data_IF_744540974725
#
_entry.id   IF_744540974725
#
_cell.length_a   1.000
_cell.length_b   1.000
_cell.length_c   1.000
_cell.angle_alpha   90.00
_cell.angle_beta   90.00
_cell.angle_gamma   90.00
#
_symmetry.space_group_name_H-M   'P 1'
#
loop_
_entity.id
_entity.type
_entity.pdbx_description
1 polymer ?
#
# COMPACT_ATOMS: atom_id res chain seq x y z
N UNK A 1 43.20 -12.77 19.95
CA UNK A 1 42.54 -12.98 19.22
C UNK A 1 41.70 -13.07 18.73
N UNK A 2 41.70 -11.99 17.81
CA UNK A 2 40.94 -10.82 17.43
C UNK A 2 39.95 -11.78 16.49
N UNK A 3 38.64 -10.86 16.20
CA UNK A 3 37.63 -11.09 15.38
C UNK A 3 37.21 -12.56 15.18
N UNK A 4 35.59 -12.72 14.94
CA UNK A 4 34.84 -11.39 14.02
C UNK A 4 33.23 -11.23 14.42
N UNK A 5 33.41 -10.46 15.38
CA UNK A 5 31.60 -9.58 15.64
C UNK A 5 31.12 -9.93 14.14
N UNK A 6 29.79 -10.53 14.04
CA UNK A 6 29.56 -10.78 12.49
C UNK A 6 28.78 -9.42 12.85
N UNK A 7 29.03 -8.56 12.29
CA UNK A 7 28.46 -6.84 11.93
C UNK A 7 27.20 -7.85 11.55
N UNK A 8 25.69 -8.01 12.68
CA UNK A 8 24.62 -7.25 11.59
C UNK A 8 24.28 -6.45 10.97
N UNK A 9 23.83 -6.33 9.94
CA UNK A 9 24.03 -5.45 8.87
C UNK A 9 22.61 -4.36 9.75
N UNK A 10 23.05 -3.22 9.88
CA UNK A 10 22.20 -2.32 10.84
C UNK A 10 21.35 -1.87 9.71
N UNK A 11 20.18 -1.69 9.69
CA UNK A 11 18.80 -1.58 8.67
C UNK A 11 19.28 -0.22 8.73
N UNK A 12 19.17 0.30 7.73
CA UNK A 12 19.23 1.96 7.09
C UNK A 12 17.98 2.48 8.03
N UNK A 13 17.81 4.05 7.92
CA UNK A 13 16.96 4.56 8.44
C UNK A 13 15.76 3.90 7.22
N UNK A 14 15.63 4.29 6.28
CA UNK A 14 14.65 4.25 5.13
C UNK A 14 14.31 2.77 4.79
N UNK A 15 15.26 1.77 5.36
CA UNK A 15 14.46 0.29 5.29
C UNK A 15 13.69 -0.21 6.68
N UNK A 16 14.12 0.40 7.82
CA UNK A 16 13.84 0.35 9.08
C UNK A 16 12.18 1.46 8.98
N UNK A 17 12.27 2.59 8.11
CA UNK A 17 10.57 3.10 8.08
C UNK A 17 9.67 1.93 7.16
N UNK A 18 10.04 1.32 6.36
CA UNK A 18 9.33 0.30 5.56
C UNK A 18 9.20 -0.84 6.94
N UNK A 19 9.97 -1.46 7.42
CA UNK A 19 9.81 -2.83 8.17
C UNK A 19 8.53 -2.08 9.39
N UNK A 20 9.05 -1.01 9.93
CA UNK A 20 8.20 -0.72 10.95
C UNK A 20 6.49 -0.36 10.81
N UNK A 21 6.64 0.37 9.93
CA UNK A 21 5.31 0.10 9.19
C UNK A 21 4.54 -0.62 8.72
N UNK A 22 5.15 -1.41 8.02
CA UNK A 22 4.91 -2.87 7.64
C UNK A 22 4.73 -3.90 9.00
N UNK A 23 4.86 -4.22 9.84
CA UNK A 23 4.77 -4.37 11.34
C UNK A 23 3.82 -4.29 12.32
N UNK A 24 4.05 -2.73 12.34
CA UNK A 24 2.36 -1.78 13.00
C UNK A 24 1.34 -2.28 12.06
N UNK A 25 1.11 -2.75 10.31
CA UNK A 25 0.48 -3.03 9.81
C UNK A 25 -0.54 -4.01 10.30
N UNK A 26 0.72 -5.30 9.50
CA UNK A 26 0.12 -6.81 9.97
C UNK A 26 0.11 -7.12 11.19
N UNK A 27 0.16 -5.80 12.18
CA UNK A 27 -0.48 -6.91 13.69
C UNK A 27 0.80 -7.76 14.19
N UNK A 28 2.26 -7.71 13.57
CA UNK A 28 2.93 -8.74 13.66
C UNK A 28 4.12 -8.71 14.91
N UNK A 29 4.54 -9.43 15.55
CA UNK A 29 5.33 -9.33 15.86
C UNK A 29 6.55 -10.69 15.23
N UNK A 30 6.01 -10.30 13.90
CA UNK A 30 7.09 -10.76 12.85
C UNK A 30 8.54 -10.09 12.77
N UNK A 31 8.79 -9.73 13.82
CA UNK A 31 10.25 -9.33 13.70
C UNK A 31 11.81 -9.78 13.43
N UNK A 32 11.48 -11.32 13.59
CA UNK A 32 12.93 -12.02 12.79
C UNK A 32 12.50 -12.28 11.21
N UNK A 33 11.39 -12.62 10.69
CA UNK A 33 11.31 -13.28 9.48
C UNK A 33 10.93 -12.30 8.44
N UNK A 34 9.89 -11.51 8.69
CA UNK A 34 9.40 -9.79 7.66
C UNK A 34 11.25 -9.29 7.89
N UNK A 35 11.75 -8.82 9.02
CA UNK A 35 13.18 -8.04 9.19
C UNK A 35 13.91 -8.75 8.14
N UNK A 36 14.61 -10.50 8.19
CA UNK A 36 15.71 -10.91 7.74
C UNK A 36 14.96 -10.82 6.11
N UNK A 37 13.88 -10.96 5.64
CA UNK A 37 12.99 -10.68 4.48
C UNK A 37 13.69 -9.72 4.35
N UNK A 38 13.35 -8.60 4.47
CA UNK A 38 13.66 -7.12 3.99
C UNK A 38 15.40 -6.51 3.59
N UNK A 39 15.75 -7.20 4.61
CA UNK A 39 17.62 -7.20 4.73
C UNK A 39 17.92 -8.32 2.84
N UNK A 40 17.36 -9.26 2.53
CA UNK A 40 17.45 -10.31 1.62
C UNK A 40 16.69 -9.85 0.32
N UNK A 41 15.77 -9.47 0.44
CA UNK A 41 14.94 -9.00 -0.98
C UNK A 41 15.26 -8.28 -1.86
N UNK A 42 15.63 -8.16 -2.83
CA UNK A 42 16.13 -7.34 -4.49
C UNK A 42 15.09 -6.31 -4.70
N UNK A 43 13.49 -6.81 -4.50
CA UNK A 43 12.73 -5.88 -4.64
C UNK A 43 12.68 -4.81 -3.53
N UNK A 44 13.03 -4.50 -2.16
CA UNK A 44 13.50 -3.86 -1.24
C UNK A 44 14.54 -3.11 -1.86
N UNK A 45 15.79 -3.82 -2.34
CA UNK A 45 16.49 -2.84 -2.35
C UNK A 45 16.06 -2.18 -4.07
N UNK A 46 15.33 -2.91 -5.06
CA UNK A 46 15.28 -2.22 -6.33
C UNK A 46 13.89 -0.95 -5.87
N UNK A 47 13.45 -0.98 -5.14
CA UNK A 47 11.84 0.18 -4.80
C UNK A 47 13.39 1.16 -3.98
N UNK A 48 14.49 0.70 -3.17
CA UNK A 48 14.81 2.10 -2.70
C UNK A 48 15.85 2.72 -3.76
N UNK A 49 16.51 2.33 -4.28
CA UNK A 49 18.12 2.58 -4.96
C UNK A 49 17.38 2.88 -6.28
N UNK A 50 16.58 2.17 -6.83
CA UNK A 50 16.05 2.41 -8.49
C UNK A 50 15.08 3.27 -8.50
N UNK A 51 15.47 4.52 -8.99
CA UNK A 51 14.57 5.86 -9.16
C UNK A 51 13.27 5.02 -10.03
N UNK A 52 13.25 4.37 -10.77
CA UNK A 52 11.91 3.99 -11.87
C UNK A 52 11.34 2.85 -10.94
N UNK A 53 11.81 2.21 -10.13
CA UNK A 53 11.04 1.51 -9.30
C UNK A 53 9.71 2.15 -8.01
N UNK A 54 8.75 2.49 -8.91
CA UNK A 54 7.78 2.97 -8.55
C UNK A 54 7.03 2.32 -6.96
N UNK A 55 7.16 1.31 -7.24
CA UNK A 55 6.41 0.67 -6.09
C UNK A 55 6.65 -0.46 -5.04
N UNK A 56 6.39 -0.90 -4.04
CA UNK A 56 6.67 -2.28 -3.21
C UNK A 56 5.57 -2.78 -2.37
N UNK A 57 5.28 -3.82 -3.46
CA UNK A 57 3.96 -4.51 -2.77
C UNK A 57 4.75 -5.61 -1.36
N UNK A 58 3.57 -5.42 -0.16
CA UNK A 58 3.85 -6.53 0.58
C UNK A 58 2.47 -7.24 1.33
N UNK A 59 2.32 -8.83 0.55
CA UNK A 59 1.22 -9.62 0.71
C UNK A 59 1.26 -10.02 1.89
N UNK A 60 0.21 -10.65 2.95
CA UNK A 60 0.77 -11.67 3.74
C UNK A 60 0.00 -12.90 3.14
N UNK A 61 1.24 -13.82 3.19
CA UNK A 61 0.62 -14.91 2.86
C UNK A 61 -0.10 -15.84 3.87
N UNK A 62 -0.77 -17.20 3.07
CA UNK A 62 -1.11 -18.32 4.45
C UNK A 62 0.30 -18.20 5.43
N UNK A 63 0.26 -19.05 6.48
CA UNK A 63 1.26 -19.40 7.59
C UNK A 63 1.90 -17.91 8.23
N UNK A 64 1.64 -17.30 7.92
CA UNK A 64 2.62 -15.74 8.57
C UNK A 64 3.58 -15.76 7.41
N UNK A 65 4.08 -16.04 6.46
CA UNK A 65 4.55 -15.61 5.10
C UNK A 65 4.36 -14.24 5.01
N UNK A 66 5.43 -13.88 4.48
CA UNK A 66 5.12 -12.17 3.19
C UNK A 66 5.52 -12.42 2.10
N UNK A 67 5.18 -12.52 1.07
CA UNK A 67 5.31 -11.94 -0.32
C UNK A 67 6.15 -10.48 -0.88
N UNK A 68 7.19 -10.26 -1.59
CA UNK A 68 7.28 -8.79 -1.66
C UNK A 68 7.84 -8.47 -3.14
N UNK A 69 7.30 -8.02 -3.74
CA UNK A 69 7.35 -7.31 -5.20
C UNK A 69 6.98 -6.07 -5.15
N UNK A 70 7.58 -6.17 -6.60
CA UNK A 70 7.67 -4.25 -7.67
C UNK A 70 6.57 -4.03 -8.37
N UNK A 71 5.18 -5.23 -8.19
CA UNK A 71 4.03 -4.80 -9.07
C UNK A 71 3.22 -5.08 -8.07
N UNK A 72 1.96 -4.39 -8.15
CA UNK A 72 0.84 -4.51 -7.44
C UNK A 72 0.05 -5.94 -8.16
N UNK A 73 0.17 -6.51 -6.89
CA UNK A 73 -0.60 -7.86 -8.06
C UNK A 73 -1.86 -7.74 -8.63
N UNK A 74 -2.23 -8.39 -9.58
CA UNK A 74 -3.62 -8.66 -9.88
C UNK A 74 -4.75 -8.72 -8.88
N UNK A 75 -5.97 -8.70 -9.03
CA UNK A 75 -6.69 -8.86 -7.49
C UNK A 75 -7.06 -10.15 -7.22
N UNK A 76 -6.39 -11.00 -7.50
CA UNK A 76 -7.04 -12.41 -7.37
C UNK A 76 -6.57 -12.99 -5.95
N UNK A 77 -7.02 -12.42 -4.85
CA UNK A 77 -6.71 -12.92 -3.70
C UNK A 77 -7.50 -12.12 -2.64
N UNK A 78 -8.30 -12.95 -1.27
CA UNK A 78 -8.24 -11.78 -0.40
C UNK A 78 -7.42 -11.84 1.00
N UNK A 79 -6.42 -11.53 0.59
CA UNK A 79 -5.10 -11.13 0.73
C UNK A 79 -4.72 -9.99 0.87
N UNK A 80 -4.46 -9.00 2.86
CA UNK A 80 -4.18 -8.00 3.38
C UNK A 80 -2.84 -7.46 2.47
N UNK A 81 -2.88 -6.14 1.72
CA UNK A 81 -1.54 -5.75 0.68
C UNK A 81 -1.21 -4.64 1.61
N UNK A 82 0.00 -4.44 1.45
CA UNK A 82 0.61 -3.00 1.91
C UNK A 82 1.36 -2.66 0.92
N UNK A 83 0.91 -1.41 0.03
CA UNK A 83 2.15 -0.73 -0.94
C UNK A 83 2.53 0.59 -0.20
N UNK A 84 3.88 0.28 -0.62
CA UNK A 84 4.65 1.42 -0.58
C UNK A 84 4.44 2.18 -1.86
N UNK A 85 4.49 3.51 -2.46
CA UNK A 85 5.12 3.97 -3.60
C UNK A 85 5.42 5.12 -3.45
N UNK A 86 6.04 5.40 -4.60
CA UNK A 86 7.03 6.87 -4.77
C UNK A 86 6.05 7.89 -5.60
N UNK A 87 6.27 9.58 -4.85
CA UNK A 87 5.18 10.64 -5.51
C UNK A 87 5.98 10.95 -6.68
N UNK A 88 7.37 10.28 -7.05
CA UNK A 88 8.73 10.89 -8.06
C UNK A 88 9.24 10.08 -8.31
N UNK A 89 10.14 9.97 -9.93
CA UNK A 89 11.43 8.82 -9.76
C UNK A 89 12.37 9.48 -9.14
N UNK A 90 12.75 9.03 -7.91
CA UNK A 90 13.61 9.24 -7.21
C UNK A 90 14.11 8.04 -6.34
N UNK A 91 15.74 7.98 -5.91
CA UNK A 91 16.19 7.10 -5.05
C UNK A 91 15.96 7.71 -3.93
N UNK A 92 15.28 6.37 -2.62
CA UNK A 92 14.95 7.17 -1.48
C UNK A 92 16.20 7.11 -0.80
N UNK A 93 16.48 8.13 0.32
CA UNK A 93 17.11 8.02 1.42
C UNK A 93 16.54 8.49 2.25
N UNK A 94 17.52 8.37 3.71
CA UNK A 94 16.50 8.48 4.86
C UNK A 94 15.94 9.94 5.16
N UNK A 95 16.23 10.70 4.63
CA UNK A 95 15.72 12.31 4.52
C UNK A 95 14.74 12.63 3.47
N UNK A 96 14.53 11.89 2.43
CA UNK A 96 13.35 12.15 1.70
C UNK A 96 12.42 10.96 2.11
N UNK A 97 12.45 9.91 2.45
CA UNK A 97 11.90 8.87 2.59
C UNK A 97 10.31 8.98 3.08
N UNK A 98 9.94 9.68 3.79
CA UNK A 98 8.67 9.97 4.58
C UNK A 98 8.16 11.78 3.68
N UNK A 99 8.59 11.72 2.61
CA UNK A 99 8.24 12.93 1.29
C UNK A 99 7.80 12.32 0.29
N UNK A 100 8.40 11.52 -0.04
CA UNK A 100 8.22 10.53 -1.18
C UNK A 100 7.53 9.07 -1.32
N UNK A 101 7.65 9.18 -0.58
CA UNK A 101 6.96 7.14 -0.18
C UNK A 101 5.18 8.17 0.40
N UNK A 102 4.15 7.19 -0.04
CA UNK A 102 2.92 7.42 0.14
C UNK A 102 2.64 5.97 0.47
N UNK A 103 2.03 5.21 1.66
CA UNK A 103 1.44 4.15 2.03
C UNK A 103 -0.24 4.27 1.34
N UNK A 104 -0.02 2.92 0.87
CA UNK A 104 -1.85 2.07 0.52
C UNK A 104 -1.85 1.16 0.92
N UNK A 105 -2.92 0.98 1.57
CA UNK A 105 -3.65 -0.40 1.98
C UNK A 105 -4.83 -0.85 1.01
N UNK A 106 -4.37 -2.10 0.30
CA UNK A 106 -5.46 -3.37 -0.30
C UNK A 106 -5.98 -3.75 0.33
N UNK A 107 -7.28 -4.02 1.12
CA UNK A 107 -8.33 -4.97 1.45
C UNK A 107 -9.43 -5.48 1.29
N UNK A 108 -9.43 -6.73 1.17
CA UNK A 108 -10.33 -7.92 0.43
C UNK A 108 -10.36 -7.17 -1.19
N UNK A 109 -10.33 -6.14 -1.96
CA UNK A 109 -10.51 -6.08 -3.50
C UNK A 109 -9.87 -4.71 -3.99
N UNK A 110 -8.92 -4.17 -5.06
CA UNK A 110 -8.79 -2.87 -5.39
C UNK A 110 -10.08 -1.70 -5.20
N UNK A 111 -11.44 -2.49 -5.84
CA UNK A 111 -12.21 -1.99 -5.98
C UNK A 111 -12.78 -1.74 -4.61
N UNK A 112 -12.97 -2.29 -3.61
CA UNK A 112 -13.46 -1.39 -2.33
C UNK A 112 -12.60 -0.76 -1.63
N UNK A 113 -10.97 -1.16 -1.90
CA UNK A 113 -9.65 -0.12 -1.42
C UNK A 113 -10.09 1.38 -1.95
N UNK A 114 -10.65 1.50 -3.27
CA UNK A 114 -10.69 2.51 -3.85
C UNK A 114 -11.78 3.27 -4.06
N UNK A 115 -13.33 2.34 -3.50
CA UNK A 115 -14.10 3.04 -2.81
C UNK A 115 -14.37 3.66 -1.68
N UNK A 116 -13.75 3.40 -0.91
CA UNK A 116 -13.41 3.55 0.52
C UNK A 116 -12.52 4.58 0.36
N UNK A 117 -11.54 4.96 -0.23
CA UNK A 117 -10.95 5.76 -0.11
C UNK A 117 -11.30 7.10 -0.53
N UNK A 118 -12.06 6.77 -1.79
CA UNK A 118 -12.77 8.04 -2.42
C UNK A 118 -13.73 8.67 -1.63
N UNK A 119 -14.99 7.82 -0.91
CA UNK A 119 -15.77 7.69 -0.47
C UNK A 119 -15.60 8.20 1.07
N UNK A 120 -14.71 7.91 1.52
CA UNK A 120 -14.10 8.25 2.98
C UNK A 120 -13.24 9.47 3.44
N UNK A 121 -12.47 9.65 2.20
CA UNK A 121 -10.99 10.43 2.16
C UNK A 121 -11.07 11.39 0.64
N UNK A 122 -11.35 11.10 0.31
CA UNK A 122 -10.88 12.32 -0.93
C UNK A 122 -12.49 12.63 -1.49
N UNK A 123 -13.80 12.44 -1.48
CA UNK A 123 -14.64 12.84 -1.73
C UNK A 123 -15.07 13.76 -0.71
N UNK A 124 -14.71 13.89 0.75
CA UNK A 124 -14.63 15.00 1.54
C UNK A 124 -13.76 16.16 1.63
N UNK A 125 -12.83 15.52 1.16
CA UNK A 125 -11.44 16.75 0.91
C UNK A 125 -11.48 17.27 -0.54
N UNK A 126 -12.33 17.29 -1.08
CA UNK A 126 -12.47 17.75 -2.63
C UNK A 126 -13.72 18.31 -3.13
N UNK A 127 -14.87 17.82 -2.07
CA UNK A 127 -16.42 18.79 -2.71
C UNK A 127 -16.92 19.26 -1.45
N UNK A 128 -16.08 18.76 0.20
CA UNK A 128 -16.77 19.59 1.15
C UNK A 128 -15.92 20.84 1.65
N UNK A 129 -14.51 20.96 1.37
CA UNK A 129 -13.45 21.64 1.74
C UNK A 129 -13.64 23.49 1.81
N UNK A 130 -14.11 23.74 3.32
CA UNK A 130 -13.84 24.99 3.77
C UNK A 130 -13.15 26.28 2.83
N UNK A 131 -12.06 25.96 2.58
CA UNK A 131 -11.46 26.63 1.73
C UNK A 131 -11.91 27.13 0.38
N UNK A 132 -12.45 28.54 0.38
CA UNK A 132 -13.43 29.93 -0.01
C UNK A 132 -12.15 29.78 -1.55
N UNK A 133 -11.48 29.76 -1.64
CA UNK A 133 -10.39 29.52 -3.16
C UNK A 133 -9.79 28.73 -4.02
N UNK A 134 -10.25 27.59 -3.33
CA UNK A 134 -9.92 26.18 -4.22
C UNK A 134 -11.10 25.80 -4.90
N UNK A 135 -12.33 26.24 -5.25
CA UNK A 135 -13.48 25.65 -5.76
C UNK A 135 -13.23 24.76 -7.09
N UNK A 136 -12.97 23.19 -6.68
CA UNK A 136 -12.75 22.37 -8.05
C UNK A 136 -13.72 22.30 -9.01
N UNK A 137 -13.25 22.15 -10.40
CA UNK A 137 -14.25 22.70 -11.47
C UNK A 137 -15.44 21.29 -11.51
N UNK A 138 -16.72 21.77 -11.46
CA UNK A 138 -17.85 21.59 -11.46
C UNK A 138 -17.80 20.13 -12.71
N UNK A 139 -17.10 19.52 -13.49
CA UNK A 139 -16.68 18.58 -14.52
C UNK A 139 -16.44 17.43 -13.19
N UNK A 140 -15.23 17.86 -12.96
CA UNK A 140 -13.95 16.95 -12.25
C UNK A 140 -15.17 16.38 -10.91
N UNK A 141 -15.41 17.68 -10.16
CA UNK A 141 -16.58 17.00 -8.93
C UNK A 141 -17.39 15.86 -9.48
N UNK A 142 -18.09 16.59 -10.71
CA UNK A 142 -19.13 15.31 -11.37
C UNK A 142 -18.82 14.04 -11.61
N UNK A 143 -17.52 13.71 -12.09
CA UNK A 143 -16.84 12.77 -12.34
C UNK A 143 -16.20 12.00 -11.40
N UNK A 144 -15.58 12.71 -10.01
CA UNK A 144 -15.78 12.21 -9.03
C UNK A 144 -17.00 11.16 -8.05
N UNK A 145 -18.16 12.25 -8.63
CA UNK A 145 -19.25 11.42 -8.16
C UNK A 145 -19.60 10.30 -9.23
N UNK A 146 -19.17 10.22 -10.13
CA UNK A 146 -20.11 9.25 -11.00
C UNK A 146 -18.99 8.29 -10.92
N UNK A 147 -17.59 8.13 -10.85
CA UNK A 147 -16.56 6.83 -10.11
C UNK A 147 -17.17 6.63 -8.66
N UNK A 148 -17.69 6.77 -8.05
CA UNK A 148 -17.91 6.49 -6.40
C UNK A 148 -18.90 5.67 -6.12
N UNK A 149 -20.46 6.61 -7.33
CA UNK A 149 -21.35 5.74 -7.89
C UNK A 149 -21.15 4.35 -8.68
N UNK A 150 -20.48 4.33 -9.58
CA UNK A 150 -19.72 3.82 -10.00
C UNK A 150 -19.29 2.59 -9.37
N UNK A 151 -18.25 2.29 -8.79
CA UNK A 151 -17.42 1.55 -7.59
C UNK A 151 -18.04 0.83 -6.52
N UNK A 152 -19.55 1.80 -6.23
CA UNK A 152 -20.59 1.09 -5.23
C UNK A 152 -21.55 0.31 -5.60
N UNK A 153 -21.77 0.46 -7.16
CA UNK A 153 -22.71 -0.76 -7.85
C UNK A 153 -21.90 -1.12 -7.80
N UNK A 154 -20.78 -1.41 -8.38
CA UNK A 154 -20.01 -2.84 -8.44
C UNK A 154 -20.00 -4.10 -7.58
N UNK A 155 -19.67 -3.29 -6.08
CA UNK A 155 -19.65 -3.53 -5.15
C UNK A 155 -20.91 -4.36 -4.81
N UNK A 156 -22.04 -3.74 -4.52
CA UNK A 156 -23.09 -4.66 -4.58
C UNK A 156 -23.16 -5.22 -5.44
N UNK A 157 -23.01 -5.32 -6.76
CA UNK A 157 -23.51 -6.82 -7.26
C UNK A 157 -22.34 -8.23 -7.12
N UNK A 158 -21.00 -7.62 -6.96
CA UNK A 158 -20.26 -8.31 -6.66
C UNK A 158 -20.35 -9.26 -5.37
N UNK A 159 -21.34 -8.63 -4.21
CA UNK A 159 -21.62 -8.86 -2.79
C UNK A 159 -23.06 -10.03 -3.27
N UNK A 160 -23.53 -9.30 -4.06
CA UNK A 160 -25.06 -10.61 -4.85
C UNK A 160 -24.58 -11.97 -5.34
N UNK A 161 -23.59 -11.68 -6.17
CA UNK A 161 -23.29 -13.12 -6.81
C UNK A 161 -22.19 -13.86 -5.54
N UNK A 162 -21.73 -13.20 -4.36
CA UNK A 162 -21.46 -14.15 -3.64
C UNK A 162 -22.77 -14.95 -2.82
N UNK A 163 -23.59 -14.29 -2.29
CA UNK A 163 -24.61 -14.33 -1.53
C UNK A 163 -25.46 -15.46 -2.59
N UNK A 164 -25.62 -15.71 -3.92
CA UNK A 164 -26.06 -16.47 -4.35
C UNK A 164 -25.16 -17.68 -4.96
N UNK A 165 -23.75 -17.74 -4.65
CA UNK A 165 -22.91 -18.92 -4.53
C UNK A 165 -23.05 -19.71 -3.19
N UNK A 166 -23.62 -18.90 -2.09
CA UNK A 166 -23.22 -19.43 -1.38
C UNK A 166 -24.67 -20.61 -0.66
N UNK A 167 -25.73 -20.39 -2.04
CA UNK A 167 -27.41 -20.90 -1.88
C UNK A 167 -27.24 -21.91 -2.03
N UNK A 168 -26.13 -22.66 -2.91
CA UNK A 168 -26.02 -24.07 -3.05
C UNK A 168 -24.93 -25.37 -2.60
#
# INVERSE_FOLDING_TARGET
MDSIDIIKPEMEDRETFLLKTSEIYFGADTSSELKVQFCRDSHVSSFLDDPNCMSLCIQQGDGGTFDLQNKIPNGNGHKVALIFYKTKPECISSDNVRQIVLISSLKDSPISSLYYSLHQIFSPALLKGDDLDRTIDPKLQSLVLQLEHGLKSTLLEISRLRLTNLSY
#
